data_IF_374887201260
#
_entry.id   IF_374887201260
#
_cell.length_a   1.000
_cell.length_b   1.000
_cell.length_c   1.000
_cell.angle_alpha   90.00
_cell.angle_beta   90.00
_cell.angle_gamma   90.00
#
_symmetry.space_group_name_H-M   'P 1'
#
loop_
_entity.id
_entity.type
_entity.pdbx_description
1 polymer ?
#
# COMPACT_ATOMS: atom_id res chain seq x y z
N UNK A 1 -37.80 48.32 64.54
CA UNK A 1 -37.65 50.07 64.81
C UNK A 1 -37.44 50.99 63.35
N UNK A 2 -38.33 51.74 63.17
CA UNK A 2 -38.14 52.26 61.43
C UNK A 2 -37.23 52.97 61.57
N UNK A 3 -36.85 53.14 60.21
CA UNK A 3 -36.96 54.46 59.41
C UNK A 3 -36.88 54.98 57.89
N UNK A 4 -37.67 55.43 57.14
CA UNK A 4 -37.94 55.77 55.66
C UNK A 4 -37.40 57.47 55.39
N UNK A 5 -36.45 57.45 54.32
CA UNK A 5 -36.67 58.84 53.64
C UNK A 5 -35.22 58.73 52.85
N UNK A 6 -35.61 58.50 51.55
CA UNK A 6 -36.12 59.59 50.16
C UNK A 6 -35.21 61.11 50.32
N UNK A 7 -34.77 60.91 49.26
CA UNK A 7 -34.87 62.13 48.24
C UNK A 7 -34.16 62.14 46.61
N UNK A 8 -34.69 63.04 46.12
CA UNK A 8 -34.47 62.75 43.88
C UNK A 8 -33.94 63.99 43.83
N UNK A 9 -33.46 64.11 42.60
CA UNK A 9 -32.50 65.19 41.82
C UNK A 9 -30.97 65.12 42.06
N UNK A 10 -30.98 65.45 40.60
CA UNK A 10 -31.21 65.82 39.53
C UNK A 10 -30.11 65.70 38.44
N UNK A 11 -29.91 65.35 37.12
CA UNK A 11 -29.33 65.83 35.84
C UNK A 11 -27.64 65.59 35.40
N UNK A 12 -27.68 65.45 34.42
CA UNK A 12 -26.13 65.83 33.28
C UNK A 12 -24.97 65.21 33.34
N UNK A 13 -24.79 65.46 31.86
CA UNK A 13 -23.76 64.66 31.56
C UNK A 13 -23.42 63.17 30.95
N UNK A 14 -23.73 62.44 30.64
CA UNK A 14 -23.88 60.87 29.82
C UNK A 14 -23.13 61.69 28.53
N UNK A 15 -22.18 62.02 28.05
CA UNK A 15 -21.38 61.90 26.78
C UNK A 15 -20.39 60.69 26.40
N UNK A 16 -21.00 60.11 25.23
CA UNK A 16 -20.74 59.09 24.77
C UNK A 16 -19.36 58.77 24.48
N UNK A 17 -18.52 57.68 25.01
CA UNK A 17 -17.49 57.15 24.31
C UNK A 17 -18.21 56.04 23.57
N UNK A 18 -18.27 56.74 21.99
CA UNK A 18 -18.47 55.68 21.21
C UNK A 18 -17.48 54.40 20.29
N UNK A 19 -16.71 53.85 21.87
CA UNK A 19 -15.28 53.12 21.59
C UNK A 19 -15.94 51.77 21.90
N UNK A 20 -17.29 51.43 22.40
CA UNK A 20 -17.34 49.92 22.43
C UNK A 20 -18.57 49.52 21.87
N UNK A 21 -19.00 49.41 20.73
CA UNK A 21 -19.92 48.41 20.07
C UNK A 21 -18.96 47.19 19.71
N UNK A 22 -19.45 45.87 20.13
CA UNK A 22 -18.67 44.95 19.59
C UNK A 22 -19.13 44.58 18.15
N UNK A 23 -17.82 44.64 17.91
CA UNK A 23 -17.73 44.54 15.93
C UNK A 23 -18.75 43.13 15.37
N UNK A 24 -20.10 42.95 15.71
CA UNK A 24 -20.60 41.81 15.57
C UNK A 24 -20.73 41.20 14.19
N UNK A 25 -20.14 41.59 13.19
CA UNK A 25 -19.67 41.52 11.93
C UNK A 25 -18.66 40.41 11.40
N UNK A 26 -17.67 40.53 12.50
CA UNK A 26 -16.70 39.13 12.35
C UNK A 26 -16.24 38.00 12.50
N UNK A 27 -18.32 37.70 12.09
CA UNK A 27 -18.28 36.20 11.66
C UNK A 27 -17.08 35.70 10.52
N UNK A 28 -15.34 35.50 11.03
CA UNK A 28 -14.22 34.35 10.41
C UNK A 28 -15.36 33.29 9.83
N UNK A 29 -15.51 33.26 8.18
CA UNK A 29 -16.14 32.14 7.37
C UNK A 29 -14.90 31.55 7.65
N UNK A 30 -14.38 30.69 8.66
CA UNK A 30 -13.72 29.12 8.87
C UNK A 30 -14.62 28.16 8.20
N UNK A 31 -13.34 28.11 6.72
CA UNK A 31 -13.99 27.14 5.97
C UNK A 31 -14.01 25.94 7.12
N UNK A 32 -15.33 25.36 7.18
CA UNK A 32 -14.94 24.06 7.31
C UNK A 32 -14.56 22.89 6.43
N UNK A 33 -13.05 22.49 6.76
CA UNK A 33 -12.69 21.73 6.25
C UNK A 33 -12.72 20.69 7.16
N UNK A 34 -13.45 19.13 6.04
CA UNK A 34 -13.60 17.76 6.91
C UNK A 34 -12.52 17.42 7.10
N UNK A 35 -12.38 16.68 8.39
CA UNK A 35 -10.91 16.03 8.48
C UNK A 35 -10.47 14.95 7.32
N UNK A 36 -8.91 14.76 7.57
CA UNK A 36 -8.48 14.41 6.20
C UNK A 36 -8.96 12.55 6.08
N UNK A 37 -9.48 12.33 7.22
CA UNK A 37 -9.99 11.07 6.49
C UNK A 37 -11.10 10.48 6.36
N UNK A 38 -11.80 12.34 5.41
CA UNK A 38 -13.29 11.71 5.13
C UNK A 38 -13.06 13.19 4.06
N UNK A 39 -12.08 13.61 3.75
CA UNK A 39 -11.47 14.63 2.64
C UNK A 39 -11.72 13.62 1.42
N UNK A 40 -12.22 14.29 0.11
CA UNK A 40 -12.04 13.85 -1.45
C UNK A 40 -11.04 14.65 -1.61
N UNK A 41 -9.79 14.30 -2.18
CA UNK A 41 -8.99 15.05 -2.91
C UNK A 41 -9.00 15.08 -4.11
N UNK A 42 -8.38 16.36 -5.08
CA UNK A 42 -8.72 16.73 -6.28
C UNK A 42 -7.50 16.75 -7.26
N UNK A 43 -6.92 15.92 -7.59
CA UNK A 43 -6.11 16.63 -8.79
C UNK A 43 -6.49 17.35 -10.13
N UNK A 44 -7.10 16.90 -10.65
CA UNK A 44 -7.99 17.99 -11.44
C UNK A 44 -9.68 18.33 -11.08
N UNK A 45 -9.55 19.81 -11.13
CA UNK A 45 -10.91 20.11 -11.32
C UNK A 45 -11.89 19.73 -12.19
N UNK A 46 -13.44 19.50 -10.90
CA UNK A 46 -14.72 18.62 -11.45
C UNK A 46 -15.70 19.01 -11.09
N UNK A 47 -16.44 19.50 -12.19
CA UNK A 47 -18.04 19.98 -11.85
C UNK A 47 -18.59 18.69 -11.63
N UNK A 48 -19.10 18.41 -10.73
CA UNK A 48 -20.20 17.50 -10.29
C UNK A 48 -21.75 17.42 -11.14
N UNK A 49 -21.99 18.60 -11.42
CA UNK A 49 -23.22 19.08 -11.98
C UNK A 49 -23.09 18.52 -13.36
N UNK A 50 -22.48 18.04 -14.26
CA UNK A 50 -22.03 18.15 -15.18
C UNK A 50 -21.87 15.97 -15.35
N UNK A 51 -21.79 15.72 -13.96
CA UNK A 51 -21.79 14.16 -14.23
C UNK A 51 -23.21 13.44 -14.36
N UNK A 52 -24.00 12.49 -14.97
CA UNK A 52 -25.15 11.87 -15.18
C UNK A 52 -25.19 10.32 -14.85
N UNK A 53 -23.81 9.77 -14.66
CA UNK A 53 -23.82 8.28 -14.16
C UNK A 53 -22.44 8.39 -13.41
N UNK A 54 -22.85 7.68 -12.59
CA UNK A 54 -22.31 6.93 -11.41
C UNK A 54 -21.66 5.59 -11.51
N UNK A 55 -20.51 4.88 -11.91
CA UNK A 55 -19.95 3.68 -12.26
C UNK A 55 -19.34 3.48 -10.74
N UNK A 56 -19.51 2.20 -10.34
CA UNK A 56 -18.81 1.91 -9.00
C UNK A 56 -18.17 -0.26 -9.51
N UNK A 57 -17.20 0.08 -9.25
CA UNK A 57 -16.88 -0.79 -9.54
C UNK A 57 -17.02 -1.98 -7.61
N UNK A 58 -16.54 -3.44 -8.12
CA UNK A 58 -17.15 -3.87 -6.44
C UNK A 58 -16.08 -3.99 -5.37
N UNK A 59 -14.70 -4.75 -5.43
CA UNK A 59 -13.60 -5.47 -5.34
C UNK A 59 -12.70 -4.15 -4.47
N UNK A 60 -12.79 -4.41 -3.38
CA UNK A 60 -12.00 -2.81 -2.54
C UNK A 60 -12.87 -1.84 -3.11
N UNK A 61 -13.95 -1.48 -3.52
CA UNK A 61 -14.48 0.36 -3.83
C UNK A 61 -15.49 0.02 -2.94
N UNK A 62 -16.62 -1.13 -3.52
CA UNK A 62 -17.55 -1.27 -2.56
C UNK A 62 -17.61 -2.50 -1.45
N UNK A 63 -17.36 -2.95 -1.47
CA UNK A 63 -16.69 -4.23 -1.09
C UNK A 63 -14.94 -4.12 0.13
N UNK A 64 -14.78 -3.51 1.15
CA UNK A 64 -13.38 -3.39 1.26
C UNK A 64 -13.11 -4.56 2.30
N UNK A 65 -12.28 -5.72 2.17
CA UNK A 65 -12.28 -6.44 2.74
C UNK A 65 -10.90 -6.65 3.83
N UNK A 66 -11.03 -6.89 5.17
CA UNK A 66 -10.93 -6.76 6.41
C UNK A 66 -9.18 -7.30 6.12
N UNK A 67 -8.60 -6.21 6.52
CA UNK A 67 -7.31 -6.53 6.74
C UNK A 67 -6.86 -7.14 7.89
N UNK A 68 -6.01 -7.53 8.36
CA UNK A 68 -5.37 -8.67 7.62
C UNK A 68 -5.66 -9.78 7.35
N UNK A 69 -7.11 -10.14 7.62
CA UNK A 69 -7.45 -11.13 7.88
C UNK A 69 -7.67 -11.80 6.15
N UNK A 70 -8.11 -11.35 5.39
CA UNK A 70 -8.02 -11.77 3.87
C UNK A 70 -7.11 -12.13 2.96
N UNK A 71 -5.59 -11.28 3.50
CA UNK A 71 -4.74 -11.80 2.54
C UNK A 71 -4.14 -12.56 3.51
N UNK A 72 -4.60 -13.28 4.60
CA UNK A 72 -3.73 -14.09 5.50
C UNK A 72 -4.60 -15.29 4.75
N UNK A 73 -5.82 -15.42 4.47
CA UNK A 73 -6.56 -16.54 4.00
C UNK A 73 -5.94 -16.70 2.64
N UNK A 74 -5.76 -15.81 1.76
CA UNK A 74 -5.21 -15.93 0.36
C UNK A 74 -3.67 -16.69 0.40
N UNK A 75 -3.10 -16.16 0.64
CA UNK A 75 -1.99 -16.36 1.69
C UNK A 75 -2.09 -17.82 1.99
N UNK A 76 -2.75 -18.75 2.75
CA UNK A 76 -2.73 -20.06 3.06
C UNK A 76 -2.69 -20.85 1.51
N UNK A 77 -4.15 -20.13 1.27
CA UNK A 77 -4.75 -21.24 -0.24
C UNK A 77 -3.66 -21.14 -0.91
N UNK A 78 -2.98 -20.28 -1.00
CA UNK A 78 -1.46 -20.06 -2.49
C UNK A 78 -0.60 -21.23 -1.57
N UNK A 79 -0.42 -20.78 -0.40
CA UNK A 79 1.01 -21.95 -0.21
C UNK A 79 0.13 -23.55 -0.54
N UNK A 80 -0.71 -23.85 0.51
CA UNK A 80 -1.36 -24.66 0.41
C UNK A 80 -1.78 -25.67 -1.41
N UNK A 81 -1.81 -24.51 -2.17
CA UNK A 81 -1.89 -24.96 -3.82
C UNK A 81 -0.52 -25.33 -3.91
N UNK A 82 0.66 -24.36 -3.98
CA UNK A 82 2.03 -24.84 -4.29
C UNK A 82 2.02 -25.81 -4.10
N UNK A 83 2.30 -26.54 -2.99
CA UNK A 83 2.81 -28.03 -1.93
C UNK A 83 1.92 -28.92 -2.74
N UNK A 84 0.44 -28.88 -3.13
CA UNK A 84 -0.46 -29.91 -4.09
C UNK A 84 0.55 -29.81 -5.33
N UNK A 85 1.20 -28.79 -6.14
CA UNK A 85 1.54 -29.18 -7.11
C UNK A 85 3.64 -29.14 -7.27
N UNK A 86 3.74 -29.93 -5.86
CA UNK A 86 4.92 -30.92 -5.55
C UNK A 86 6.22 -29.51 -4.98
N UNK A 87 5.67 -28.34 -4.58
CA UNK A 87 6.82 -27.30 -3.32
C UNK A 87 7.26 -28.21 -2.35
N UNK A 88 8.43 -27.87 -1.85
CA UNK A 88 8.68 -28.26 -0.47
C UNK A 88 7.27 -28.35 0.65
N UNK A 89 7.76 -29.38 1.35
CA UNK A 89 6.51 -29.35 2.26
C UNK A 89 6.48 -28.40 3.68
N UNK A 90 7.73 -28.18 3.54
CA UNK A 90 8.39 -27.00 4.47
C UNK A 90 7.79 -25.79 4.15
N UNK A 91 7.17 -25.51 3.46
CA UNK A 91 6.41 -23.86 2.69
C UNK A 91 5.22 -23.60 3.24
N UNK A 92 4.76 -24.79 4.05
CA UNK A 92 3.41 -24.25 4.84
C UNK A 92 3.43 -24.03 6.25
N UNK A 93 4.58 -23.95 6.62
CA UNK A 93 5.28 -22.92 7.82
C UNK A 93 5.10 -21.52 7.68
N UNK A 94 4.79 -21.17 6.37
CA UNK A 94 5.36 -19.96 6.24
C UNK A 94 3.76 -19.27 7.04
N UNK A 95 3.53 -17.91 7.66
CA UNK A 95 2.85 -17.12 8.16
C UNK A 95 2.98 -15.58 7.31
N UNK A 96 1.40 -15.53 7.10
CA UNK A 96 1.27 -13.98 6.38
C UNK A 96 1.89 -13.20 7.75
N UNK A 97 2.81 -11.77 7.23
CA UNK A 97 2.96 -10.79 7.76
C UNK A 97 2.68 -9.77 6.57
N UNK A 98 1.78 -8.52 7.65
CA UNK A 98 1.23 -7.57 7.08
C UNK A 98 1.99 -6.30 7.22
N UNK A 99 3.23 -6.62 7.72
CA UNK A 99 4.15 -5.29 7.91
C UNK A 99 4.94 -5.38 6.68
N UNK A 100 5.24 -6.41 5.93
CA UNK A 100 6.17 -6.03 4.44
C UNK A 100 5.64 -6.09 3.59
N UNK A 101 4.59 -6.26 2.96
CA UNK A 101 4.20 -5.93 1.54
C UNK A 101 3.70 -4.72 1.23
N UNK A 102 4.37 -4.03 0.69
CA UNK A 102 3.46 -2.69 -0.12
C UNK A 102 3.63 -2.49 -1.26
N UNK A 103 1.98 -2.16 -1.50
CA UNK A 103 1.42 -2.09 -2.91
C UNK A 103 2.04 -1.30 -4.41
N UNK A 104 2.63 -1.74 -5.30
CA UNK A 104 3.10 -1.34 -6.59
C UNK A 104 4.56 -1.48 -6.26
N UNK A 105 5.13 -2.86 -5.84
CA UNK A 105 6.02 -3.02 -5.57
C UNK A 105 5.85 -3.75 -7.37
N UNK A 106 7.24 -3.35 -7.91
CA UNK A 106 7.95 -4.25 -9.57
C UNK A 106 7.96 -5.67 -9.08
N UNK A 107 7.85 -6.86 -9.44
CA UNK A 107 8.64 -8.02 -9.40
C UNK A 107 8.80 -8.30 -10.45
N UNK A 108 10.32 -8.31 -10.35
CA UNK A 108 11.88 -8.96 -11.87
C UNK A 108 11.73 -10.40 -11.65
N UNK A 109 10.92 -10.75 -12.60
CA UNK A 109 11.31 -12.33 -12.62
C UNK A 109 12.23 -13.00 -13.28
N UNK A 110 13.69 -11.96 -13.65
CA UNK A 110 14.77 -12.46 -14.60
C UNK A 110 15.40 -12.78 -12.82
N UNK A 111 15.82 -11.78 -11.84
CA UNK A 111 16.99 -11.98 -10.93
C UNK A 111 15.76 -12.35 -9.48
N UNK A 112 14.45 -12.45 -10.14
CA UNK A 112 14.07 -12.18 -8.57
C UNK A 112 13.71 -11.83 -7.36
N UNK A 113 13.89 -10.23 -7.47
CA UNK A 113 13.43 -9.62 -6.72
C UNK A 113 12.63 -8.74 -6.72
N UNK A 114 12.59 -7.93 -5.85
CA UNK A 114 11.51 -6.88 -5.42
C UNK A 114 11.81 -5.86 -5.57
N UNK A 115 11.11 -4.65 -6.35
CA UNK A 115 11.61 -3.34 -6.50
C UNK A 115 10.69 -2.11 -6.36
N UNK A 116 10.54 -0.81 -5.28
CA UNK A 116 10.33 -0.04 -5.35
C UNK A 116 10.82 0.68 -6.47
N UNK A 117 10.45 1.20 -7.39
CA UNK A 117 10.59 2.82 -8.56
C UNK A 117 9.60 3.61 -8.29
N UNK A 118 10.37 4.64 -8.52
CA UNK A 118 9.91 5.74 -9.10
C UNK A 118 9.22 6.02 -10.65
N UNK A 119 8.14 7.09 -10.83
CA UNK A 119 7.35 6.97 -12.53
C UNK A 119 8.20 6.97 -13.54
N UNK A 120 9.72 7.09 -13.29
CA UNK A 120 10.85 7.17 -14.01
C UNK A 120 11.65 5.38 -14.53
N UNK A 121 11.32 4.90 -13.79
CA UNK A 121 11.79 3.27 -13.74
C UNK A 121 13.10 3.69 -12.63
N UNK A 122 13.48 4.63 -12.29
CA UNK A 122 14.92 4.24 -11.28
C UNK A 122 14.49 3.73 -10.15
N UNK A 123 15.60 2.54 -9.48
CA UNK A 123 15.21 2.15 -8.12
C UNK A 123 15.27 2.70 -7.00
N UNK A 124 13.95 2.70 -6.41
CA UNK A 124 14.66 3.18 -5.18
C UNK A 124 15.18 2.05 -3.73
N UNK A 125 14.67 1.05 -4.06
CA UNK A 125 14.75 -0.24 -3.13
C UNK A 125 14.53 -1.44 -3.93
N UNK A 126 15.50 -2.47 -3.64
CA UNK A 126 15.37 -3.45 -4.41
C UNK A 126 15.98 -4.39 -2.95
N UNK A 127 15.25 -6.09 -2.94
CA UNK A 127 15.04 -6.35 -2.16
C UNK A 127 15.35 -7.82 -3.01
N UNK A 128 15.88 -8.73 -2.30
CA UNK A 128 16.04 -10.07 -2.83
C UNK A 128 15.38 -11.69 -1.53
N UNK A 129 14.21 -12.15 -2.09
CA UNK A 129 13.57 -12.29 -0.36
C UNK A 129 13.46 -11.37 0.44
N UNK A 130 14.12 -11.61 1.55
CA UNK A 130 14.14 -10.57 2.89
C UNK A 130 15.47 -9.66 3.14
N UNK A 131 15.89 -10.13 1.83
CA UNK A 131 17.27 -9.16 2.17
C UNK A 131 17.52 -7.79 1.15
N UNK A 132 17.52 -6.83 1.97
CA UNK A 132 17.35 -5.48 1.49
C UNK A 132 18.88 -4.98 0.89
N UNK A 133 19.38 -5.35 -0.70
CA UNK A 133 20.45 -5.50 -1.30
C UNK A 133 21.47 -3.83 -1.36
N UNK A 134 21.99 -3.64 -1.10
CA UNK A 134 23.03 -2.65 -0.85
C UNK A 134 23.43 -1.74 -2.65
N UNK A 135 23.94 -0.75 -2.11
CA UNK A 135 23.83 0.01 -3.56
C UNK A 135 24.99 -0.93 -4.55
N UNK A 136 26.17 -1.31 -3.99
CA UNK A 136 27.31 -2.09 -4.67
C UNK A 136 26.31 -3.16 -5.45
N UNK A 137 25.59 -3.92 -4.83
CA UNK A 137 25.25 -5.42 -5.39
C UNK A 137 23.85 -5.01 -6.35
N UNK A 138 23.42 -3.89 -6.14
CA UNK A 138 22.32 -3.17 -7.08
C UNK A 138 22.84 -3.03 -7.88
N UNK A 139 23.96 -2.55 -8.09
CA UNK A 139 25.11 -1.84 -9.23
C UNK A 139 25.43 -2.90 -10.36
N UNK A 140 25.35 -4.37 -9.65
CA UNK A 140 25.79 -5.47 -10.31
C UNK A 140 24.65 -6.03 -11.24
N UNK A 141 23.27 -6.10 -10.56
CA UNK A 141 22.18 -6.64 -11.42
C UNK A 141 21.47 -5.37 -12.37
N UNK A 142 21.99 -3.89 -11.84
CA UNK A 142 21.63 -3.01 -11.93
C UNK A 142 22.42 -2.24 -12.76
N UNK A 143 23.16 -1.89 -13.41
CA UNK A 143 24.45 -1.19 -13.53
C UNK A 143 23.85 0.83 -13.97
N UNK A 144 22.61 0.96 -14.22
CA UNK A 144 21.87 2.55 -14.20
C UNK A 144 21.27 2.83 -13.48
N UNK A 145 20.68 1.73 -12.41
CA UNK A 145 19.79 1.58 -10.79
C UNK A 145 18.40 1.93 -11.72
N UNK A 146 18.56 1.76 -12.77
CA UNK A 146 16.95 1.59 -13.98
C UNK A 146 16.47 -0.01 -14.32
N UNK A 147 15.16 0.50 -14.23
CA UNK A 147 14.87 -0.93 -15.34
C UNK A 147 13.22 -0.26 -15.79
N UNK A 148 13.63 -0.72 -17.18
CA UNK A 148 12.58 -0.17 -18.38
C UNK A 148 11.15 -1.26 -18.09
N UNK A 149 9.83 -0.92 -18.13
CA UNK A 149 9.02 -1.39 -17.78
C UNK A 149 8.85 -2.25 -19.17
N UNK A 150 9.41 -3.92 -18.87
CA UNK A 150 9.13 -4.36 -19.89
C UNK A 150 8.06 -5.52 -19.06
N UNK A 151 6.65 -5.67 -19.88
CA UNK A 151 5.73 -6.85 -19.10
C UNK A 151 6.32 -8.49 -19.08
N UNK A 152 6.98 -9.04 -20.10
CA UNK A 152 7.93 -10.16 -20.57
C UNK A 152 8.78 -10.44 -19.50
N UNK A 153 9.33 -9.13 -18.27
CA UNK A 153 10.31 -9.38 -17.23
C UNK A 153 9.56 -9.32 -15.89
N UNK A 154 8.70 -7.89 -16.02
CA UNK A 154 8.90 -6.90 -15.24
C UNK A 154 6.98 -7.26 -14.36
N UNK A 155 6.43 -7.87 -13.91
CA UNK A 155 4.83 -7.77 -13.30
C UNK A 155 4.86 -6.60 -11.80
N UNK A 156 3.89 -6.07 -12.17
CA UNK A 156 3.66 -5.03 -11.10
C UNK A 156 2.66 -5.35 -10.11
N UNK A 157 2.77 -5.28 -8.93
CA UNK A 157 1.61 -5.74 -7.78
C UNK A 157 0.83 -4.59 -7.57
N UNK A 158 -0.20 -4.00 -8.11
CA UNK A 158 -0.78 -3.06 -8.30
C UNK A 158 -2.22 -2.66 -7.29
N UNK A 159 -2.40 -4.17 -7.06
CA UNK A 159 -3.65 -4.39 -6.45
C UNK A 159 -3.51 -4.95 -5.18
N UNK A 160 -4.95 -4.45 -4.33
CA UNK A 160 -4.57 -5.18 -2.87
C UNK A 160 -4.35 -6.86 -2.73
N UNK A 161 -5.39 -7.40 -3.71
CA UNK A 161 -5.19 -8.64 -3.65
C UNK A 161 -4.13 -9.34 -4.21
N UNK A 162 -2.89 -7.68 -4.96
CA UNK A 162 -1.27 -8.92 -4.48
C UNK A 162 -0.64 -8.52 -3.96
N UNK A 163 -1.00 -8.55 -2.52
CA UNK A 163 -0.64 -8.46 -1.26
C UNK A 163 0.29 -9.67 -0.93
N UNK A 164 -0.50 -10.62 -0.59
CA UNK A 164 -0.46 -12.31 -1.06
C UNK A 164 0.98 -12.78 -1.15
N UNK A 165 0.56 -12.90 -3.08
CA UNK A 165 1.56 -13.21 -3.57
C UNK A 165 3.10 -12.38 -3.70
N UNK A 166 2.96 -10.64 -3.11
CA UNK A 166 4.16 -9.96 -2.51
C UNK A 166 4.96 -10.58 -1.76
N UNK A 167 4.55 -10.85 -0.84
CA UNK A 167 4.62 -11.24 -0.01
C UNK A 167 5.43 -13.04 0.11
N UNK A 168 4.78 -14.03 -0.77
CA UNK A 168 4.58 -15.07 -0.62
C UNK A 168 6.08 -15.17 -2.11
N UNK A 169 6.32 -14.48 -3.11
CA UNK A 169 7.14 -14.61 -3.69
C UNK A 169 8.70 -14.11 -3.00
N UNK A 170 8.36 -13.70 -1.33
CA UNK A 170 9.79 -12.43 -0.61
C UNK A 170 10.04 -14.17 -0.31
N UNK A 171 9.03 -14.64 0.49
CA UNK A 171 9.24 -16.27 1.17
C UNK A 171 9.90 -16.98 0.40
N UNK A 172 9.55 -17.77 -0.89
CA UNK A 172 9.92 -18.90 -1.75
C UNK A 172 11.16 -18.77 -1.91
N UNK A 173 11.59 -16.85 -2.58
CA UNK A 173 13.43 -16.61 -2.78
C UNK A 173 14.23 -16.50 -1.48
N UNK A 174 13.62 -16.14 -0.24
CA UNK A 174 14.29 -16.67 0.68
C UNK A 174 14.80 -18.13 1.56
N UNK A 175 13.33 -18.60 1.10
CA UNK A 175 13.85 -20.09 1.10
C UNK A 175 14.49 -20.74 0.54
N UNK A 176 14.68 -20.72 -1.10
CA UNK A 176 15.53 -21.20 -1.59
C UNK A 176 16.73 -21.06 -1.55
N UNK A 177 17.30 -19.17 -1.75
CA UNK A 177 18.24 -18.68 -1.48
C UNK A 177 18.91 -19.31 -0.13
N UNK A 178 18.19 -19.49 1.21
CA UNK A 178 19.11 -19.82 2.59
C UNK A 178 18.99 -20.82 2.75
N UNK A 179 18.54 -21.70 1.92
CA UNK A 179 18.39 -23.28 2.41
C UNK A 179 19.90 -24.24 1.62
N UNK A 180 19.91 -24.82 2.76
CA UNK A 180 21.07 -25.67 1.91
C UNK A 180 21.22 -26.47 0.41
N UNK A 181 19.92 -26.85 0.58
CA UNK A 181 19.32 -27.72 -0.47
C UNK A 181 19.76 -27.05 -1.94
N UNK A 182 19.74 -26.15 -2.11
CA UNK A 182 19.71 -25.37 -3.38
C UNK A 182 21.07 -24.37 -3.43
N UNK A 183 21.33 -24.50 -4.51
CA UNK A 183 22.48 -23.25 -5.07
C UNK A 183 22.29 -22.57 -5.57
N UNK A 184 22.44 -20.95 -5.04
CA UNK A 184 21.91 -19.77 -5.67
C UNK A 184 22.44 -19.68 -6.96
N UNK A 185 21.70 -19.41 -8.07
CA UNK A 185 22.53 -18.46 -9.61
C UNK A 185 22.11 -17.29 -9.46
N UNK A 186 22.17 -16.51 -10.56
CA UNK A 186 22.09 -15.44 -11.09
C UNK A 186 20.10 -14.93 -11.23
N UNK A 187 19.67 -16.41 -12.24
CA UNK A 187 17.91 -16.11 -12.09
C UNK A 187 17.46 -17.30 -12.21
N UNK A 188 18.11 -17.95 -10.98
CA UNK A 188 17.41 -18.88 -10.25
C UNK A 188 17.86 -19.53 -9.04
N UNK A 189 17.77 -20.72 -8.60
CA UNK A 189 17.83 -21.36 -7.79
C UNK A 189 18.27 -23.21 -8.48
N UNK A 190 19.39 -23.61 -8.18
CA UNK A 190 19.41 -25.30 -8.72
C UNK A 190 19.61 -26.36 -7.39
N UNK A 191 18.99 -27.11 -8.05
CA UNK A 191 19.23 -28.34 -6.67
C UNK A 191 19.09 -29.87 -7.68
N UNK A 192 20.68 -30.31 -7.47
CA UNK A 192 21.07 -31.48 -8.07
C UNK A 192 20.88 -30.66 -9.89
N UNK A 193 20.20 -31.51 -10.64
CA UNK A 193 20.24 -31.36 -11.81
C UNK A 193 19.01 -30.82 -12.24
N UNK A 194 17.69 -30.25 -11.49
CA UNK A 194 16.80 -29.21 -11.52
C UNK A 194 17.62 -28.09 -11.55
N UNK A 195 17.18 -27.13 -12.45
CA UNK A 195 17.27 -25.74 -12.58
C UNK A 195 15.51 -25.09 -12.08
N UNK A 196 15.12 -24.29 -11.61
CA UNK A 196 14.31 -23.15 -10.73
C UNK A 196 14.77 -22.15 -11.39
N UNK A 197 14.08 -21.55 -12.69
CA UNK A 197 14.43 -20.02 -12.70
C UNK A 197 13.41 -19.24 -11.90
N UNK A 198 13.52 -17.69 -11.69
CA UNK A 198 12.30 -16.90 -10.26
C UNK A 198 11.16 -16.92 -11.49
N UNK A 199 11.27 -16.69 -12.35
CA UNK A 199 10.40 -16.66 -13.70
C UNK A 199 9.33 -17.59 -13.45
N UNK A 200 9.80 -19.08 -13.18
CA UNK A 200 8.94 -20.50 -12.99
C UNK A 200 8.58 -19.91 -12.09
N UNK A 201 9.08 -19.92 -10.79
CA UNK A 201 8.36 -19.44 -9.67
C UNK A 201 7.71 -18.50 -9.57
N UNK A 202 7.12 -17.40 -9.99
CA UNK A 202 6.78 -16.65 -10.23
C UNK A 202 5.57 -17.24 -11.01
N UNK A 203 5.71 -17.61 -12.01
CA UNK A 203 4.53 -17.82 -12.53
C UNK A 203 3.62 -19.44 -12.17
N UNK A 204 4.24 -19.84 -11.50
CA UNK A 204 3.50 -20.91 -10.19
C UNK A 204 2.91 -20.43 -9.37
N UNK A 205 3.41 -19.38 -8.82
CA UNK A 205 3.13 -18.65 -7.63
C UNK A 205 1.51 -17.65 -8.47
N UNK A 206 1.79 -17.44 -9.75
CA UNK A 206 0.65 -16.43 -10.24
C UNK A 206 -0.60 -17.70 -10.28
N UNK A 207 -0.13 -18.91 -11.22
CA UNK A 207 -1.25 -19.64 -11.57
C UNK A 207 -2.13 -20.54 -10.20
N UNK A 208 -1.09 -20.45 -9.07
CA UNK A 208 -1.57 -20.53 -7.87
C UNK A 208 -2.56 -19.31 -7.21
N UNK A 209 -2.61 -18.23 -7.49
CA UNK A 209 -3.55 -17.25 -7.21
C UNK A 209 -4.66 -17.20 -7.96
N UNK A 210 -4.50 -17.32 -9.01
CA UNK A 210 -5.31 -17.16 -10.25
C UNK A 210 -6.37 -18.39 -9.30
N UNK A 211 -5.76 -19.98 -9.52
CA UNK A 211 -6.59 -21.07 -9.09
C UNK A 211 -7.85 -20.50 -8.59
N UNK A 212 -7.30 -20.25 -7.43
CA UNK A 212 -7.93 -19.93 -6.05
C UNK A 212 -9.59 -18.76 -6.31
N UNK A 213 -8.99 -18.09 -6.92
CA UNK A 213 -10.07 -16.89 -7.37
C UNK A 213 -10.89 -17.07 -8.91
N UNK A 214 -10.92 -18.33 -9.61
CA UNK A 214 -11.57 -18.93 -10.27
C UNK A 214 -12.49 -20.37 -9.83
N UNK A 215 -12.15 -21.03 -9.03
CA UNK A 215 -12.78 -22.37 -8.36
C UNK A 215 -12.69 -22.24 -7.07
#
# INVERSE_FOLDING_TARGET
MDTTSSNVSSDVSTIMDVANVPNIFNISTKKYYRKTAHRIFVNRSLHLENIKFYGFDMDYTLAEYKSPAYERLGFALAVERLVSLGYPTQILQFEYDPTFPVRGLWFDSLYGTLLKVDSYGNILVCMQGFEFLKHSQMYELYPNKFLQLDESRVYVLNTLFNLPETYLLACLINYFTTSPNYSRENTGVRSGDLLMSFNSIFQDVRNAVDWMHVH
#
